data_IF_961337537472
#
_entry.id   IF_961337537472
#
_cell.length_a   1.000
_cell.length_b   1.000
_cell.length_c   1.000
_cell.angle_alpha   90.00
_cell.angle_beta   90.00
_cell.angle_gamma   90.00
#
_symmetry.space_group_name_H-M   'P 1'
#
loop_
_entity.id
_entity.type
_entity.pdbx_description
1 polymer ?
#
# COMPACT_ATOMS: atom_id res chain seq x y z
N UNK A 1 0.45 -43.51 -25.48
CA UNK A 1 1.17 -42.32 -25.74
C UNK A 1 0.21 -41.24 -25.23
N UNK A 2 0.92 -40.40 -24.12
CA UNK A 2 0.10 -39.58 -23.66
C UNK A 2 0.59 -38.18 -24.38
N UNK A 3 0.18 -37.10 -24.74
CA UNK A 3 0.57 -35.65 -24.73
C UNK A 3 0.14 -34.94 -24.23
N UNK A 4 1.35 -34.53 -23.29
CA UNK A 4 1.27 -33.77 -22.41
C UNK A 4 1.51 -32.40 -22.67
N UNK A 5 -0.27 -31.93 -22.79
CA UNK A 5 -0.31 -30.42 -23.15
C UNK A 5 0.35 -29.83 -22.45
N UNK A 6 1.83 -29.26 -22.71
CA UNK A 6 2.05 -27.85 -21.79
C UNK A 6 1.33 -26.64 -21.62
N UNK A 7 0.24 -26.67 -21.09
CA UNK A 7 -0.42 -25.46 -20.06
C UNK A 7 0.85 -24.46 -20.23
N UNK A 8 1.11 -23.41 -21.19
CA UNK A 8 1.48 -22.56 -21.05
C UNK A 8 0.90 -21.96 -19.97
N UNK A 9 1.18 -21.83 -18.76
CA UNK A 9 0.67 -21.11 -17.38
C UNK A 9 1.23 -19.68 -18.21
N UNK A 10 -0.14 -18.50 -18.68
CA UNK A 10 0.48 -17.33 -18.96
C UNK A 10 -0.18 -16.72 -17.77
N UNK A 11 0.90 -16.69 -16.67
CA UNK A 11 0.99 -15.74 -15.54
C UNK A 11 1.76 -14.49 -16.14
N UNK A 12 0.81 -13.34 -16.70
CA UNK A 12 1.20 -12.36 -16.52
C UNK A 12 1.07 -11.75 -15.18
N UNK A 13 2.78 -12.22 -14.41
CA UNK A 13 3.51 -11.42 -13.71
C UNK A 13 3.41 -10.02 -13.93
N UNK A 14 3.32 -8.91 -13.31
CA UNK A 14 3.34 -7.68 -13.67
C UNK A 14 4.40 -7.19 -14.43
N UNK A 15 4.10 -7.12 -15.34
CA UNK A 15 5.20 -6.75 -15.91
C UNK A 15 5.26 -5.18 -16.02
N UNK A 16 6.45 -4.11 -15.35
CA UNK A 16 6.02 -2.87 -15.39
C UNK A 16 6.94 -2.48 -16.96
N UNK A 17 6.89 -2.96 -17.82
CA UNK A 17 6.69 -2.80 -19.09
C UNK A 17 5.71 -2.54 -19.95
N UNK A 18 4.22 -2.90 -19.42
CA UNK A 18 2.96 -2.06 -19.62
C UNK A 18 2.65 -0.96 -20.20
N UNK A 19 3.00 -0.36 -21.38
CA UNK A 19 3.10 0.70 -22.02
C UNK A 19 1.32 1.13 -21.98
N UNK A 20 0.93 2.54 -20.65
CA UNK A 20 -0.29 2.48 -20.80
C UNK A 20 -0.88 3.07 -21.82
N UNK A 21 0.13 3.92 -22.45
CA UNK A 21 -0.61 4.51 -24.16
C UNK A 21 -1.14 3.70 -24.62
N UNK A 22 -1.11 2.71 -24.77
CA UNK A 22 -1.74 1.51 -25.38
C UNK A 22 -3.05 1.06 -25.12
N UNK A 23 -3.78 1.57 -25.83
CA UNK A 23 -5.28 1.28 -25.53
C UNK A 23 -5.66 -0.52 -25.30
N UNK A 24 -5.02 -1.41 -25.53
CA UNK A 24 -4.92 -2.61 -25.20
C UNK A 24 -4.36 -3.40 -23.39
N UNK A 25 -3.84 -2.07 -22.96
CA UNK A 25 -3.54 -2.35 -21.68
C UNK A 25 -4.82 -2.02 -21.02
N UNK A 26 -5.45 -1.22 -21.02
CA UNK A 26 -6.89 -1.05 -20.52
C UNK A 26 -7.54 -2.32 -19.93
N UNK A 27 -7.45 -3.21 -21.69
CA UNK A 27 -8.52 -4.26 -21.73
C UNK A 27 -7.91 -5.81 -21.15
N UNK A 28 -6.40 -5.53 -21.09
CA UNK A 28 -5.29 -6.30 -20.62
C UNK A 28 -5.71 -6.37 -19.34
N UNK A 29 -5.68 -4.76 -18.29
CA UNK A 29 -6.06 -4.82 -16.72
C UNK A 29 -7.28 -5.10 -16.68
N UNK A 30 -8.13 -5.24 -17.09
CA UNK A 30 -9.81 -5.38 -16.83
C UNK A 30 -9.91 -6.95 -17.04
N UNK A 31 -8.83 -7.69 -17.45
CA UNK A 31 -9.21 -9.28 -17.64
C UNK A 31 -8.38 -9.89 -16.76
N UNK A 32 -7.14 -8.86 -15.95
CA UNK A 32 -6.64 -9.68 -15.40
C UNK A 32 -7.03 -10.01 -14.08
N UNK A 33 -8.09 -9.64 -13.59
CA UNK A 33 -9.14 -10.33 -11.90
C UNK A 33 -10.24 -9.41 -12.05
N UNK A 34 -11.08 -9.86 -11.27
CA UNK A 34 -12.51 -9.16 -10.78
C UNK A 34 -12.11 -7.90 -10.46
N UNK A 35 -12.88 -6.71 -10.94
CA UNK A 35 -12.69 -5.52 -10.53
C UNK A 35 -14.08 -5.17 -9.23
N UNK A 36 -13.79 -4.66 -8.63
CA UNK A 36 -15.00 -3.66 -8.03
C UNK A 36 -14.93 -2.76 -8.54
N UNK A 37 -16.16 -1.83 -8.97
CA UNK A 37 -16.19 -0.78 -9.95
C UNK A 37 -17.11 0.05 -8.92
N UNK A 38 -16.24 1.49 -8.95
CA UNK A 38 -17.22 2.88 -8.52
C UNK A 38 -17.03 3.97 -8.71
N UNK A 39 -17.79 4.71 -9.18
CA UNK A 39 -17.58 6.24 -9.72
C UNK A 39 -18.10 7.14 -8.50
N UNK A 40 -16.96 7.97 -8.50
CA UNK A 40 -16.96 9.51 -8.33
C UNK A 40 -17.88 10.48 -8.42
N UNK A 41 -18.73 11.12 -8.08
CA UNK A 41 -19.13 11.86 -9.26
C UNK A 41 -19.20 13.56 -8.57
N UNK A 42 -19.43 13.55 -7.28
CA UNK A 42 -20.10 14.86 -6.79
C UNK A 42 -19.49 14.98 -5.21
N UNK A 43 -18.91 16.01 -5.02
CA UNK A 43 -18.33 15.90 -3.71
C UNK A 43 -19.69 16.24 -2.46
N UNK A 44 -20.57 15.19 -2.28
CA UNK A 44 -21.19 15.86 -1.10
C UNK A 44 -21.97 14.49 -0.82
N UNK A 45 -22.52 13.65 -1.92
CA UNK A 45 -23.04 12.04 -1.69
C UNK A 45 -21.95 11.01 -1.39
N UNK A 46 -21.01 11.53 -1.74
CA UNK A 46 -19.70 10.64 -1.61
C UNK A 46 -19.15 9.64 -0.63
N UNK A 47 -20.11 9.93 0.41
CA UNK A 47 -19.24 9.43 2.39
C UNK A 47 -20.51 7.94 1.81
N UNK A 48 -20.94 8.05 1.34
CA UNK A 48 -21.78 6.08 1.23
C UNK A 48 -20.86 5.40 0.21
N UNK A 49 -20.02 6.72 -0.73
CA UNK A 49 -19.34 5.84 -2.48
C UNK A 49 -18.40 5.35 -1.27
N UNK A 50 -17.90 6.11 -0.23
CA UNK A 50 -15.82 5.85 0.03
C UNK A 50 -16.32 4.91 1.00
N UNK A 51 -17.50 4.54 1.72
CA UNK A 51 -18.42 3.17 2.45
C UNK A 51 -18.09 2.35 1.83
N UNK A 52 -18.29 2.11 0.59
CA UNK A 52 -18.60 1.06 -0.19
C UNK A 52 -16.93 0.25 -0.84
N UNK A 53 -16.31 1.47 -0.69
CA UNK A 53 -14.85 1.44 -1.52
C UNK A 53 -14.33 0.96 -0.36
N UNK A 54 -14.14 1.63 0.94
CA UNK A 54 -13.40 1.30 1.90
C UNK A 54 -13.86 -0.94 2.45
N UNK A 55 -15.26 -0.86 2.28
CA UNK A 55 -15.57 -2.45 2.25
C UNK A 55 -15.16 -2.99 1.25
N UNK A 56 -15.01 -2.62 -0.02
CA UNK A 56 -14.51 -3.74 -1.10
C UNK A 56 -12.96 -3.55 -1.24
N UNK A 57 -12.30 -2.61 -0.45
CA UNK A 57 -11.16 -2.55 -0.23
C UNK A 57 -10.75 -3.99 0.93
N UNK A 58 -11.22 -3.58 1.84
CA UNK A 58 -11.17 -4.76 3.05
C UNK A 58 -11.67 -6.06 2.80
N UNK A 59 -12.40 -6.38 0.91
CA UNK A 59 -13.00 -7.49 1.07
C UNK A 59 -11.75 -8.28 0.19
N UNK A 60 -11.10 -7.15 -0.59
CA UNK A 60 -10.07 -7.93 -1.61
C UNK A 60 -8.84 -8.23 -0.93
N UNK A 61 -8.57 -7.06 0.12
CA UNK A 61 -7.64 -7.87 1.78
C UNK A 61 -7.69 -9.11 2.08
N UNK A 62 -9.19 -9.55 2.40
CA UNK A 62 -9.15 -10.61 2.98
C UNK A 62 -9.76 -11.43 2.18
N UNK A 63 -9.53 -11.80 1.02
CA UNK A 63 -9.57 -12.53 -0.12
C UNK A 63 -8.28 -12.91 -0.27
N UNK A 64 -7.48 -13.92 0.44
CA UNK A 64 -6.07 -14.51 0.02
C UNK A 64 -6.07 -15.21 -0.77
N UNK A 65 -7.28 -16.04 -1.60
CA UNK A 65 -7.37 -16.54 -2.63
C UNK A 65 -7.62 -16.32 -4.24
N UNK A 66 -7.80 -14.92 -4.10
CA UNK A 66 -7.52 -14.93 -5.53
C UNK A 66 -7.49 -13.58 -5.38
N UNK A 67 -6.84 -12.90 -6.71
CA UNK A 67 -6.36 -12.09 -7.02
C UNK A 67 -7.71 -10.70 -7.08
N UNK A 68 -7.83 -9.95 -6.32
CA UNK A 68 -8.76 -8.95 -6.22
C UNK A 68 -8.10 -7.19 -6.88
N UNK A 69 -9.79 -6.40 -7.37
CA UNK A 69 -9.47 -5.04 -7.78
C UNK A 69 -10.51 -4.37 -7.36
N UNK A 70 -9.98 -2.61 -6.75
CA UNK A 70 -10.97 -1.83 -6.76
C UNK A 70 -10.63 -0.98 -8.04
N UNK A 71 -11.68 -0.20 -8.52
CA UNK A 71 -11.34 0.42 -9.70
C UNK A 71 -12.89 2.03 -9.25
N UNK A 72 -12.09 2.57 -9.11
CA UNK A 72 -12.89 4.40 -8.87
C UNK A 72 -12.20 5.13 -9.92
N UNK A 73 -13.56 5.10 -10.86
CA UNK A 73 -13.28 6.61 -11.60
C UNK A 73 -13.88 7.82 -10.94
N UNK A 74 -12.95 9.01 -11.22
CA UNK A 74 -12.89 10.03 -10.76
C UNK A 74 -13.99 10.81 -12.31
N UNK A 75 -15.04 11.80 -11.73
CA UNK A 75 -15.70 12.14 -12.87
C UNK A 75 -15.08 13.47 -12.42
N UNK A 76 -15.49 14.30 -14.10
CA UNK A 76 -15.26 15.61 -14.37
C UNK A 76 -14.95 16.37 -13.49
N UNK A 77 -15.92 16.53 -12.39
CA UNK A 77 -15.77 17.91 -11.60
C UNK A 77 -16.14 17.16 -9.93
N UNK A 78 -14.93 15.67 -9.75
CA UNK A 78 -14.59 15.42 -8.75
C UNK A 78 -13.14 16.22 -8.19
N UNK A 79 -13.59 17.02 -6.89
CA UNK A 79 -12.90 17.82 -6.70
C UNK A 79 -11.49 17.26 -6.27
N UNK A 80 -10.01 17.79 -5.71
CA UNK A 80 -8.83 16.80 -5.71
C UNK A 80 -9.06 16.89 -3.96
N UNK A 81 -9.89 17.35 -3.29
CA UNK A 81 -9.63 16.61 -1.83
C UNK A 81 -10.31 15.09 -1.94
N UNK A 82 -11.19 14.33 -2.58
CA UNK A 82 -11.66 13.46 -3.20
C UNK A 82 -10.63 12.32 -3.51
N UNK A 83 -9.69 13.06 -4.30
CA UNK A 83 -8.46 12.09 -4.51
C UNK A 83 -7.66 11.86 -3.46
N UNK A 84 -7.36 13.04 -2.70
CA UNK A 84 -6.77 12.94 -1.37
C UNK A 84 -7.45 11.76 -0.38
N UNK A 85 -8.57 12.27 -0.37
CA UNK A 85 -9.27 11.63 0.72
C UNK A 85 -9.32 9.68 0.47
N UNK A 86 -9.36 9.71 -0.65
CA UNK A 86 -8.56 7.94 -1.73
C UNK A 86 -7.89 7.65 -1.05
N UNK A 87 -6.34 8.69 -0.93
CA UNK A 87 -5.26 8.06 -0.79
C UNK A 87 -5.46 7.85 0.61
N UNK A 88 -5.23 8.89 0.99
CA UNK A 88 -5.45 8.64 2.82
C UNK A 88 -6.69 7.69 3.79
N UNK A 89 -7.09 7.41 2.36
CA UNK A 89 -8.13 5.98 2.73
C UNK A 89 -6.96 4.64 2.55
N UNK A 90 -6.37 4.48 1.86
CA UNK A 90 -5.22 3.77 0.95
C UNK A 90 -4.40 3.66 2.14
N UNK A 91 -3.81 3.99 2.75
CA UNK A 91 -2.72 3.99 3.65
C UNK A 91 -3.42 3.46 5.29
N UNK A 92 -4.62 4.22 5.38
CA UNK A 92 -5.58 3.89 6.75
C UNK A 92 -5.47 2.44 6.53
N UNK A 93 -5.90 1.78 5.62
CA UNK A 93 -5.80 0.08 5.57
C UNK A 93 -4.91 -0.08 4.88
N UNK A 94 -3.81 0.31 5.34
CA UNK A 94 -2.15 -0.09 4.49
C UNK A 94 -2.36 -0.82 3.36
N UNK A 95 -3.23 -0.54 2.25
CA UNK A 95 -3.33 -0.83 1.09
C UNK A 95 -2.23 -0.77 0.07
N UNK A 96 -0.87 -1.15 0.23
CA UNK A 96 0.15 -1.08 -0.52
C UNK A 96 0.33 -0.81 -1.86
N UNK A 97 -0.33 -1.42 -2.94
CA UNK A 97 -0.43 -1.58 -4.25
C UNK A 97 -1.85 -0.93 -4.79
N UNK A 98 -1.54 0.40 -5.57
CA UNK A 98 -2.70 1.40 -5.96
C UNK A 98 -1.88 2.13 -6.81
N UNK A 99 -2.57 2.38 -8.12
CA UNK A 99 -2.38 3.08 -9.05
C UNK A 99 -3.46 4.24 -9.34
N UNK A 100 -2.78 5.15 -10.06
CA UNK A 100 -3.85 5.85 -10.09
C UNK A 100 -3.30 6.32 -12.09
N UNK A 101 -4.39 6.53 -12.78
CA UNK A 101 -4.45 6.33 -14.21
C UNK A 101 -4.82 8.25 -14.43
N UNK A 102 -3.95 8.70 -14.32
CA UNK A 102 -4.32 10.27 -15.28
C UNK A 102 -4.06 10.75 -16.55
N UNK A 103 -3.67 9.59 -17.36
CA UNK A 103 -3.39 9.86 -18.58
C UNK A 103 -4.59 9.42 -19.39
N UNK A 104 -5.75 8.71 -19.01
CA UNK A 104 -6.82 8.29 -19.54
C UNK A 104 -7.75 8.89 -19.11
N UNK A 105 -9.38 8.92 -19.82
CA UNK A 105 -10.65 10.01 -19.39
C UNK A 105 -11.30 8.92 -19.28
N UNK A 106 -12.36 8.73 -17.59
CA UNK A 106 -11.73 9.73 -17.03
C UNK A 106 -11.34 8.93 -15.97
N UNK A 107 -10.48 9.71 -15.28
CA UNK A 107 -9.38 9.46 -14.50
C UNK A 107 -9.44 8.48 -13.56
N UNK A 108 -8.62 7.33 -13.53
CA UNK A 108 -9.01 6.38 -12.78
C UNK A 108 -8.48 5.84 -11.73
N UNK A 109 -8.59 5.79 -10.70
CA UNK A 109 -7.57 4.83 -9.14
C UNK A 109 -8.06 3.85 -9.14
N UNK A 110 -7.04 2.44 -8.98
CA UNK A 110 -6.98 1.20 -8.93
C UNK A 110 -6.16 0.36 -8.07
N UNK A 111 -7.17 -0.12 -7.09
CA UNK A 111 -6.35 -0.40 -5.85
C UNK A 111 -5.95 -2.39 -6.09
N UNK A 112 -5.43 -2.72 -5.62
CA UNK A 112 -5.31 -4.29 -5.44
C UNK A 112 -4.57 -4.99 -4.89
N UNK A 113 -4.80 -6.63 -4.77
CA UNK A 113 -4.22 -7.35 -3.98
C UNK A 113 -3.22 -7.81 -4.57
N UNK A 114 -1.94 -8.39 -4.34
CA UNK A 114 -1.03 -9.56 -4.99
C UNK A 114 -1.96 -10.62 -5.26
N UNK A 115 -1.44 -11.42 -6.41
CA UNK A 115 -1.93 -12.88 -6.45
C UNK A 115 -1.77 -13.69 -5.33
N UNK A 116 -2.44 -15.08 -4.83
CA UNK A 116 -1.84 -15.75 -4.30
C UNK A 116 -0.44 -16.14 -5.01
N UNK A 117 0.69 -16.82 -4.43
CA UNK A 117 1.59 -17.01 -4.65
C UNK A 117 1.34 -18.63 -4.65
N UNK A 118 1.40 -19.42 -6.23
CA UNK A 118 1.20 -20.75 -5.85
C UNK A 118 2.45 -21.66 -4.75
N UNK A 119 2.11 -22.95 -4.28
CA UNK A 119 3.24 -23.28 -3.61
C UNK A 119 4.60 -23.35 -4.17
N UNK A 120 4.31 -23.63 -5.75
CA UNK A 120 5.63 -24.25 -5.85
C UNK A 120 6.25 -22.98 -6.45
N UNK A 121 5.94 -21.48 -6.22
CA UNK A 121 6.30 -20.24 -6.21
C UNK A 121 6.78 -19.83 -5.01
N UNK A 122 6.06 -19.98 -3.64
CA UNK A 122 6.64 -20.00 -2.49
C UNK A 122 7.33 -20.70 -2.30
N UNK A 123 7.87 -22.30 -2.87
CA UNK A 123 9.09 -22.61 -2.66
C UNK A 123 10.07 -22.19 -3.50
N UNK A 124 9.98 -21.75 -5.23
CA UNK A 124 11.05 -21.08 -5.42
C UNK A 124 11.42 -19.83 -4.92
N UNK A 125 10.33 -19.12 -3.79
CA UNK A 125 10.74 -18.08 -3.31
C UNK A 125 11.93 -18.09 -2.37
N UNK A 126 11.12 -19.01 -1.05
CA UNK A 126 12.23 -19.77 0.19
C UNK A 126 13.51 -20.27 -0.46
N UNK A 127 13.86 -20.95 -1.76
CA UNK A 127 14.69 -21.47 -2.03
C UNK A 127 15.59 -19.99 -2.78
N UNK A 128 15.10 -19.12 -3.31
CA UNK A 128 15.98 -18.18 -3.53
C UNK A 128 16.72 -17.01 -2.17
N UNK A 129 16.03 -17.47 -1.13
CA UNK A 129 16.43 -17.00 0.07
C UNK A 129 17.67 -17.71 0.49
N UNK A 130 17.36 -19.00 0.52
CA UNK A 130 18.57 -20.25 0.90
C UNK A 130 19.73 -20.44 -0.08
N UNK A 131 19.82 -19.93 -0.86
CA UNK A 131 21.31 -19.89 -1.84
C UNK A 131 21.91 -18.53 -1.54
N UNK A 132 22.86 -19.60 0.29
CA UNK A 132 23.68 -19.49 0.48
C UNK A 132 24.19 -18.64 -0.35
N UNK A 133 24.61 -16.88 -0.05
CA UNK A 133 26.09 -16.31 -0.24
C UNK A 133 26.84 -16.90 -0.02
N UNK A 134 27.79 -17.41 -0.27
CA UNK A 134 29.19 -17.69 0.02
C UNK A 134 29.85 -16.42 -0.32
N UNK A 135 29.54 -15.71 0.96
CA UNK A 135 30.50 -14.48 0.68
C UNK A 135 31.96 -14.61 0.80
N UNK A 136 32.72 -14.79 0.03
CA UNK A 136 34.01 -15.53 0.28
C UNK A 136 35.16 -13.76 0.93
N UNK A 137 34.30 -12.65 0.91
CA UNK A 137 35.05 -11.80 0.97
C UNK A 137 34.31 -11.08 2.02
N UNK A 138 35.34 -11.01 3.23
CA UNK A 138 35.47 -10.34 4.29
C UNK A 138 33.71 -10.09 5.30
N UNK A 139 34.07 -11.18 6.37
CA UNK A 139 33.63 -10.99 7.59
C UNK A 139 34.63 -10.54 8.19
N UNK A 140 34.56 -8.38 8.97
CA UNK A 140 35.14 -8.02 9.72
C UNK A 140 33.69 -8.23 10.46
N UNK A 141 33.98 -9.26 11.47
CA UNK A 141 32.73 -9.08 12.83
C UNK A 141 32.47 -7.92 13.24
N UNK A 142 31.36 -7.03 13.11
CA UNK A 142 30.86 -5.92 13.71
C UNK A 142 31.23 -6.17 15.27
N UNK A 143 32.10 -5.56 15.59
CA UNK A 143 32.70 -5.53 17.23
C UNK A 143 31.37 -5.56 18.25
N UNK A 144 31.73 -5.74 19.33
CA UNK A 144 29.87 -5.89 20.18
C UNK A 144 29.63 -4.08 20.27
N UNK A 145 31.10 -3.18 20.08
CA UNK A 145 30.57 -2.05 20.82
C UNK A 145 29.79 -1.41 19.24
N UNK A 146 30.19 -1.83 18.14
CA UNK A 146 29.21 -1.47 16.95
C UNK A 146 27.36 -1.84 17.04
N UNK A 147 27.17 -2.72 17.89
CA UNK A 147 26.25 -3.06 17.95
C UNK A 147 24.85 -2.21 19.77
N UNK A 148 25.94 -1.71 20.44
CA UNK A 148 25.64 -0.94 21.01
C UNK A 148 24.88 0.32 20.60
N UNK A 149 26.18 0.65 19.83
CA UNK A 149 25.49 1.79 19.05
C UNK A 149 24.28 2.18 18.51
N UNK A 150 23.82 0.97 17.70
CA UNK A 150 22.53 1.06 17.05
C UNK A 150 21.74 0.59 18.01
N UNK A 151 21.60 0.10 19.27
CA UNK A 151 20.25 0.16 20.37
C UNK A 151 20.19 1.17 20.66
N UNK A 152 21.54 2.11 20.93
CA UNK A 152 21.29 3.60 21.51
C UNK A 152 21.08 4.72 20.95
N UNK A 153 20.85 4.32 19.34
CA UNK A 153 19.92 5.40 18.23
C UNK A 153 19.03 5.22 18.75
N UNK A 154 17.78 3.97 18.90
CA UNK A 154 16.90 3.72 18.62
C UNK A 154 15.84 3.93 19.87
N UNK A 155 16.48 4.00 20.80
CA UNK A 155 16.04 4.51 22.45
C UNK A 155 15.92 6.06 22.48
N UNK A 156 16.99 7.22 21.90
CA UNK A 156 16.50 8.57 21.95
C UNK A 156 15.69 9.28 21.08
N UNK A 157 14.73 9.01 20.89
CA UNK A 157 13.83 9.98 20.81
C UNK A 157 12.38 9.61 19.97
N UNK A 158 11.56 10.02 21.19
CA UNK A 158 11.23 11.05 21.49
C UNK A 158 10.21 11.29 23.03
N UNK A 159 11.32 11.00 23.90
CA UNK A 159 10.37 11.48 25.69
C UNK A 159 10.67 12.75 26.11
N UNK A 160 11.28 13.27 24.82
CA UNK A 160 11.92 14.67 25.29
C UNK A 160 10.57 15.75 24.82
N UNK A 161 9.83 15.31 23.35
CA UNK A 161 8.52 15.78 23.68
C UNK A 161 7.37 16.13 24.11
N UNK A 162 7.25 15.07 25.31
CA UNK A 162 6.19 14.41 26.08
C UNK A 162 6.25 15.70 27.58
N UNK A 163 7.94 15.68 28.00
CA UNK A 163 8.51 16.41 29.02
C UNK A 163 8.80 17.96 28.58
N UNK A 164 8.34 18.41 27.29
CA UNK A 164 7.81 19.78 27.51
C UNK A 164 6.73 20.04 27.04
N UNK A 165 5.87 19.26 26.42
CA UNK A 165 4.52 19.65 26.48
C UNK A 165 3.73 19.97 28.30
N UNK A 166 3.88 18.97 28.75
CA UNK A 166 3.32 18.82 30.56
C UNK A 166 3.99 20.39 30.85
N UNK A 167 5.59 21.01 30.90
CA UNK A 167 5.70 21.73 31.10
C UNK A 167 5.27 23.03 31.01
N UNK A 168 4.62 23.01 29.84
CA UNK A 168 4.39 24.28 29.18
C UNK A 168 2.35 24.58 29.78
N UNK A 169 2.13 23.45 29.66
CA UNK A 169 0.49 23.25 30.68
C UNK A 169 0.63 23.49 31.84
N UNK A 170 1.87 23.31 32.73
CA UNK A 170 1.64 23.82 33.93
C UNK A 170 2.21 25.26 34.64
N UNK A 171 2.71 25.84 33.61
CA UNK A 171 2.63 27.21 33.25
C UNK A 171 1.68 28.28 33.24
N UNK A 172 0.95 27.63 31.97
CA UNK A 172 0.01 27.99 31.90
C UNK A 172 -0.91 27.78 32.80
N UNK A 173 -1.35 26.92 33.44
CA UNK A 173 -2.19 27.13 35.16
C UNK A 173 -1.57 27.70 36.06
N UNK A 174 -0.73 27.86 36.61
CA UNK A 174 -0.04 28.48 37.43
C UNK A 174 -0.26 29.99 37.13
N UNK A 175 0.45 30.38 35.83
CA UNK A 175 -0.11 32.13 35.40
C UNK A 175 -1.40 32.28 35.67
N UNK A 176 -2.06 31.53 35.28
CA UNK A 176 -4.08 31.81 35.36
C UNK A 176 -4.26 31.82 36.78
N UNK A 177 -3.54 31.17 37.39
CA UNK A 177 -4.15 31.29 38.96
C UNK A 177 -3.82 32.53 39.49
N UNK A 178 -2.61 32.87 39.16
CA UNK A 178 -1.68 34.62 39.31
C UNK A 178 -2.60 35.32 39.27
N UNK A 179 -3.25 35.63 37.57
CA UNK A 179 -4.28 36.66 37.34
C UNK A 179 -5.86 36.69 37.72
N UNK A 180 -6.04 35.27 38.37
CA UNK A 180 -7.32 35.21 39.07
C UNK A 180 -7.69 35.92 40.76
N UNK A 181 -6.12 36.27 41.16
CA UNK A 181 -5.88 36.62 42.41
C UNK A 181 -5.88 38.21 42.91
#
# INVERSE_FOLDING_TARGET
MYRRADKQNVYTEYNPSIDMTDPQAIIKIARMRPWYQYKLINSGQDSVEFTKIEAAVKTIQADTGHAGGVQVKLGERVPYSELVALLDMMLRLDQKRYWLDILHQPTTFYAITPRPLTLRERQQQAVLFECGYKDEHRKLPLTFSQKIDILQQVERRPLVLVAISSFVLLLVALVGQWLLR
#
